data_IF_349099690848
#
_entry.id   IF_349099690848
#
_cell.length_a   1.000
_cell.length_b   1.000
_cell.length_c   1.000
_cell.angle_alpha   90.00
_cell.angle_beta   90.00
_cell.angle_gamma   90.00
#
_symmetry.space_group_name_H-M   'P 1'
#
loop_
_entity.id
_entity.type
_entity.pdbx_description
1 polymer ?
#
# COMPACT_ATOMS: atom_id res chain seq x y z
N UNK A 1 -0.62 -43.19 -5.49
CA UNK A 1 -0.19 -42.01 -4.90
C UNK A 1 1.24 -42.16 -4.19
N UNK A 2 2.10 -41.94 -4.57
CA UNK A 2 3.50 -42.12 -3.70
C UNK A 2 3.85 -40.36 -3.43
N UNK A 3 3.73 -40.33 -1.73
CA UNK A 3 4.44 -39.41 -1.21
C UNK A 3 5.79 -39.51 -1.46
N UNK A 4 6.84 -38.41 -1.59
CA UNK A 4 8.33 -38.47 -1.84
C UNK A 4 8.40 -37.85 -0.72
N UNK A 5 9.55 -38.26 0.13
CA UNK A 5 9.73 -37.38 1.33
C UNK A 5 10.99 -36.21 0.82
N UNK A 6 10.18 -34.93 1.62
CA UNK A 6 10.92 -33.77 1.72
C UNK A 6 12.79 -33.75 2.60
N UNK A 7 13.41 -33.71 1.67
CA UNK A 7 14.84 -33.98 1.91
C UNK A 7 15.06 -32.43 2.72
N UNK A 8 15.96 -32.64 4.36
CA UNK A 8 16.73 -31.63 4.62
C UNK A 8 17.12 -31.14 3.70
N UNK A 9 17.18 -29.71 3.01
CA UNK A 9 17.88 -29.06 2.27
C UNK A 9 18.55 -27.99 3.53
N UNK A 10 20.27 -28.24 4.29
CA UNK A 10 20.41 -27.09 4.63
C UNK A 10 20.33 -25.83 4.04
N UNK A 11 19.65 -24.60 4.00
CA UNK A 11 19.56 -23.47 3.37
C UNK A 11 20.51 -22.43 4.48
N UNK A 12 21.77 -22.81 4.31
CA UNK A 12 22.54 -21.61 4.72
C UNK A 12 22.63 -20.45 3.94
N UNK A 13 22.37 -19.36 4.65
CA UNK A 13 21.81 -17.80 4.00
C UNK A 13 22.12 -17.73 2.79
N UNK A 14 20.93 -17.63 1.61
CA UNK A 14 20.95 -17.20 0.38
C UNK A 14 21.06 -15.93 0.19
N UNK A 15 22.02 -15.28 -0.26
CA UNK A 15 22.33 -14.36 -0.73
C UNK A 15 21.62 -13.50 -1.84
N UNK A 16 20.79 -12.82 -1.49
CA UNK A 16 19.82 -12.35 -2.99
C UNK A 16 20.77 -11.03 -3.54
N UNK A 17 21.18 -11.53 -5.04
CA UNK A 17 21.36 -10.68 -5.58
C UNK A 17 20.71 -10.10 -6.44
N UNK A 18 19.85 -8.21 -6.76
CA UNK A 18 19.30 -8.03 -7.31
C UNK A 18 20.05 -7.90 -8.70
N UNK A 19 19.71 -8.73 -9.55
CA UNK A 19 20.17 -8.51 -11.12
C UNK A 19 19.76 -7.28 -12.01
N UNK A 20 19.14 -6.30 -11.28
CA UNK A 20 18.76 -4.77 -12.09
C UNK A 20 19.40 -3.80 -11.56
N UNK A 21 20.26 -3.05 -11.25
CA UNK A 21 20.64 -2.00 -11.36
C UNK A 21 20.51 -1.02 -12.59
N UNK A 22 19.71 -0.19 -12.69
CA UNK A 22 19.83 0.08 -13.69
C UNK A 22 20.82 2.21 -13.46
N UNK A 23 20.98 2.48 -12.04
CA UNK A 23 21.95 3.09 -11.69
C UNK A 23 23.16 3.04 -11.42
N UNK A 24 23.66 1.92 -11.40
CA UNK A 24 25.31 1.90 -11.22
C UNK A 24 25.27 1.86 -9.30
N UNK A 25 24.55 1.66 -8.58
CA UNK A 25 24.55 1.56 -7.04
C UNK A 25 24.84 0.30 -7.19
N UNK A 26 26.20 -0.26 -6.24
CA UNK A 26 26.40 -1.41 -5.21
C UNK A 26 25.26 -1.79 -4.90
N UNK A 27 24.56 -2.98 -4.90
CA UNK A 27 23.72 -3.62 -4.31
C UNK A 27 24.22 -4.13 -3.24
N UNK A 28 24.18 -4.04 -1.76
CA UNK A 28 24.92 -4.48 -0.98
C UNK A 28 24.06 -5.98 -0.73
N UNK A 29 24.96 -7.44 -1.11
CA UNK A 29 24.11 -8.18 -0.50
C UNK A 29 23.58 -8.02 0.36
N UNK A 30 21.96 -8.44 0.33
CA UNK A 30 21.16 -8.54 1.82
C UNK A 30 20.93 -10.15 2.03
N UNK A 31 21.28 -10.57 3.48
CA UNK A 31 20.93 -12.08 3.43
C UNK A 31 19.14 -12.42 3.97
N UNK A 32 18.59 -12.97 3.69
CA UNK A 32 17.71 -13.38 3.81
C UNK A 32 17.38 -14.55 4.75
N UNK A 33 16.04 -13.89 5.87
CA UNK A 33 15.51 -15.31 6.56
C UNK A 33 15.18 -16.52 5.89
N UNK A 34 15.51 -17.45 6.58
CA UNK A 34 14.77 -19.03 5.53
C UNK A 34 13.14 -18.88 5.28
N UNK A 35 12.44 -18.09 5.82
CA UNK A 35 10.89 -18.00 5.43
C UNK A 35 10.48 -16.73 4.39
N UNK A 36 12.25 -16.02 3.49
CA UNK A 36 11.97 -14.71 3.16
C UNK A 36 12.41 -15.41 1.48
N UNK A 37 11.63 -15.88 0.62
CA UNK A 37 12.79 -15.58 -0.91
C UNK A 37 12.29 -14.33 -1.79
N UNK A 38 13.92 -14.11 -2.33
CA UNK A 38 13.79 -13.35 -3.51
C UNK A 38 13.46 -14.00 -4.83
N UNK A 39 12.43 -13.98 -5.68
CA UNK A 39 12.01 -15.11 -6.77
C UNK A 39 11.05 -14.19 -8.21
N UNK A 40 11.43 -14.50 -9.04
CA UNK A 40 10.31 -13.75 -10.01
C UNK A 40 8.55 -13.91 -9.59
N UNK A 41 8.10 -12.82 -9.92
CA UNK A 41 6.46 -12.84 -9.87
C UNK A 41 6.09 -12.75 -11.24
N UNK A 42 4.71 -12.57 -11.58
CA UNK A 42 4.30 -12.14 -12.44
C UNK A 42 4.79 -11.21 -13.38
N UNK A 43 4.45 -11.61 -14.37
CA UNK A 43 5.37 -10.34 -15.39
C UNK A 43 7.18 -10.56 -15.62
N UNK A 44 7.36 -11.88 -14.69
CA UNK A 44 8.51 -11.42 -14.24
C UNK A 44 9.25 -10.71 -13.17
N UNK A 45 8.48 -9.71 -12.78
CA UNK A 45 9.01 -8.68 -11.74
C UNK A 45 9.54 -9.32 -10.65
N UNK A 46 10.35 -8.90 -10.00
CA UNK A 46 11.23 -9.63 -8.58
C UNK A 46 10.63 -9.31 -7.62
N UNK A 47 10.03 -9.52 -6.73
CA UNK A 47 9.47 -9.97 -5.55
C UNK A 47 10.17 -10.95 -4.32
N UNK A 48 9.32 -10.54 -2.91
CA UNK A 48 10.06 -10.90 -2.10
C UNK A 48 8.21 -11.77 -1.64
N UNK A 49 8.57 -12.96 -1.41
CA UNK A 49 7.55 -14.19 -1.32
C UNK A 49 7.92 -14.23 0.79
N UNK A 50 7.16 -13.63 1.50
CA UNK A 50 7.47 -13.89 2.96
C UNK A 50 6.22 -15.28 3.74
N UNK A 51 7.02 -16.26 3.71
CA UNK A 51 5.88 -16.92 4.84
C UNK A 51 6.63 -17.02 5.90
N UNK A 52 6.29 -16.57 7.02
CA UNK A 52 6.73 -16.13 8.14
C UNK A 52 5.82 -16.82 9.01
N UNK A 53 5.95 -17.19 10.20
CA UNK A 53 4.94 -17.90 11.11
C UNK A 53 3.64 -17.14 11.59
N UNK A 54 4.00 -15.72 11.76
CA UNK A 54 3.00 -14.94 11.87
C UNK A 54 1.98 -14.60 10.31
N UNK A 55 2.73 -14.49 9.55
CA UNK A 55 1.58 -14.12 8.37
C UNK A 55 2.66 -13.93 6.92
N UNK A 56 1.61 -14.29 5.91
CA UNK A 56 2.30 -13.93 4.67
C UNK A 56 2.34 -12.81 3.74
N UNK A 57 2.90 -12.52 2.89
CA UNK A 57 3.07 -11.42 2.18
C UNK A 57 4.03 -11.47 0.73
N UNK A 58 3.25 -11.21 -0.24
CA UNK A 58 4.16 -10.75 -1.41
C UNK A 58 4.00 -9.13 -1.73
N UNK A 59 6.04 -8.68 -1.62
CA UNK A 59 5.95 -7.29 -1.91
C UNK A 59 6.74 -7.48 -3.32
N UNK A 60 6.52 -6.47 -4.57
CA UNK A 60 7.42 -6.53 -5.73
C UNK A 60 8.38 -5.49 -5.25
N UNK A 61 9.11 -5.84 -5.29
CA UNK A 61 10.64 -4.48 -5.83
C UNK A 61 9.99 -3.48 -6.34
N UNK A 62 9.40 -3.53 -7.81
CA UNK A 62 8.74 -2.59 -8.16
C UNK A 62 7.71 -1.60 -8.15
N UNK A 63 7.34 -0.51 -7.67
CA UNK A 63 7.01 0.06 -6.52
C UNK A 63 6.59 -0.42 -5.36
N UNK A 64 7.81 -0.86 -4.76
CA UNK A 64 7.52 -1.59 -3.62
C UNK A 64 6.15 -2.04 -2.75
N UNK A 65 5.64 -2.62 -4.26
CA UNK A 65 4.43 -2.43 -3.80
C UNK A 65 4.00 -4.06 -3.59
N UNK A 66 3.10 -4.01 -2.29
CA UNK A 66 2.45 -4.77 -1.37
C UNK A 66 1.52 -5.66 -2.35
N UNK A 67 1.21 -6.80 -2.60
CA UNK A 67 -0.03 -7.39 -3.70
C UNK A 67 -0.90 -8.29 -2.75
N UNK A 68 -0.49 -8.92 -1.27
CA UNK A 68 -0.90 -9.71 -0.80
C UNK A 68 -0.29 -9.62 0.37
N UNK A 69 -1.41 -9.88 1.43
CA UNK A 69 -0.71 -9.59 2.80
C UNK A 69 -2.02 -10.62 3.24
N UNK A 70 -1.88 -12.05 4.24
CA UNK A 70 -2.71 -12.81 5.06
C UNK A 70 -2.19 -13.39 6.27
N UNK A 71 -2.70 -12.39 7.67
CA UNK A 71 -2.50 -13.01 8.39
C UNK A 71 -2.43 -14.42 8.64
N UNK A 72 -1.61 -14.93 9.88
CA UNK A 72 -1.38 -16.71 10.08
C UNK A 72 -3.14 -16.84 10.34
N UNK A 73 -3.57 -17.61 9.86
CA UNK A 73 -4.51 -18.78 10.27
C UNK A 73 -5.80 -17.85 9.47
N UNK A 74 -5.79 -16.78 8.95
CA UNK A 74 -6.81 -15.31 8.41
C UNK A 74 -7.32 -15.77 6.95
N UNK A 75 -7.18 -14.78 6.11
CA UNK A 75 -7.49 -14.90 4.61
C UNK A 75 -7.13 -13.50 3.94
N UNK A 76 -6.90 -13.55 2.70
CA UNK A 76 -6.39 -11.95 1.77
C UNK A 76 -7.14 -10.64 2.66
N UNK A 77 -6.35 -10.24 2.60
CA UNK A 77 -6.96 -8.76 3.17
C UNK A 77 -6.49 -7.90 1.98
N UNK A 78 -5.38 -7.94 0.98
CA UNK A 78 -5.59 -6.88 -0.06
C UNK A 78 -6.51 -7.27 -1.07
N UNK A 79 -6.72 -6.40 -2.06
CA UNK A 79 -7.78 -7.02 -3.28
C UNK A 79 -6.52 -6.85 -4.09
N UNK A 80 -6.11 -7.52 -5.69
CA UNK A 80 -5.28 -6.98 -6.63
C UNK A 80 -6.16 -8.03 -7.73
N UNK A 81 -6.25 -6.70 -8.68
CA UNK A 81 -7.76 -7.03 -9.74
C UNK A 81 -6.69 -8.28 -10.22
N UNK A 82 -8.10 -9.38 -11.34
CA UNK A 82 -7.24 -10.46 -11.78
C UNK A 82 -6.82 -9.73 -13.89
N UNK A 83 -7.13 -8.23 -13.84
CA UNK A 83 -6.23 -8.37 -15.09
C UNK A 83 -5.34 -6.75 -14.64
N UNK A 84 -5.30 -7.65 -13.56
CA UNK A 84 -3.22 -6.36 -13.18
C UNK A 84 -2.40 -6.43 -14.26
N UNK A 85 -1.56 -5.65 -14.55
CA UNK A 85 -0.76 -5.89 -15.30
C UNK A 85 0.84 -5.83 -14.61
N UNK A 86 1.75 -6.51 -14.76
CA UNK A 86 2.85 -6.94 -14.29
C UNK A 86 3.81 -6.40 -15.21
N UNK A 87 3.91 -5.51 -15.85
CA UNK A 87 5.25 -4.52 -17.16
C UNK A 87 6.14 -4.38 -16.15
N UNK A 88 5.85 -3.50 -14.75
CA UNK A 88 7.76 -2.63 -14.73
C UNK A 88 7.13 -1.26 -15.51
N UNK A 89 5.71 -1.03 -16.33
CA UNK A 89 6.16 0.56 -16.61
C UNK A 89 4.53 0.81 -16.01
N UNK A 90 3.61 0.74 -15.53
CA UNK A 90 2.44 1.30 -14.97
C UNK A 90 2.31 0.30 -13.86
N UNK A 91 2.13 1.31 -12.37
CA UNK A 91 1.40 0.80 -11.29
C UNK A 91 0.46 -0.67 -11.73
N UNK A 92 0.72 -1.60 -10.19
CA UNK A 92 -0.15 -2.67 -10.47
C UNK A 92 -1.46 -2.31 -9.63
N UNK A 93 -2.42 -2.69 -10.33
CA UNK A 93 -3.82 -2.56 -10.03
C UNK A 93 -4.01 -3.20 -8.81
N UNK A 94 -4.84 -2.54 -7.76
CA UNK A 94 -4.88 -3.23 -6.15
C UNK A 94 -3.60 -3.49 -5.17
N UNK A 95 -3.11 -4.30 -4.01
CA UNK A 95 -2.49 -3.84 -3.25
C UNK A 95 -2.43 -2.76 -1.86
N UNK A 96 -1.22 -2.15 -2.22
CA UNK A 96 -0.99 -0.92 -1.58
C UNK A 96 0.22 -0.41 -2.57
N UNK A 97 -0.65 0.33 -3.65
CA UNK A 97 0.25 1.42 -3.98
C UNK A 97 1.12 2.42 -3.47
N UNK A 98 2.01 3.21 -3.63
CA UNK A 98 2.68 3.69 -2.84
C UNK A 98 2.59 5.43 -3.81
N UNK A 99 2.07 6.22 -3.30
CA UNK A 99 1.71 7.54 -3.76
C UNK A 99 2.35 8.70 -3.34
N UNK A 100 3.74 8.90 -3.89
CA UNK A 100 4.48 10.01 -3.86
C UNK A 100 5.56 10.34 -4.87
N UNK A 101 6.07 11.69 -5.04
CA UNK A 101 6.07 12.94 -4.00
C UNK A 101 4.70 13.17 -4.04
N UNK A 102 3.97 12.82 -4.97
CA UNK A 102 2.33 13.55 -4.80
C UNK A 102 1.52 12.65 -5.14
N UNK A 103 0.19 12.98 -4.50
CA UNK A 103 -0.94 12.34 -4.84
C UNK A 103 -1.93 13.16 -5.62
N UNK A 104 -2.60 11.83 -6.87
CA UNK A 104 -2.99 12.68 -7.84
C UNK A 104 -2.11 13.67 -8.78
N UNK A 105 -2.75 14.85 -9.08
CA UNK A 105 -2.08 16.38 -9.72
C UNK A 105 -1.12 16.94 -8.73
N UNK A 106 -0.92 16.22 -7.49
CA UNK A 106 -0.10 17.22 -6.33
C UNK A 106 -0.73 18.26 -6.08
N UNK A 107 -0.69 18.76 -5.17
CA UNK A 107 -0.79 20.26 -4.21
C UNK A 107 -0.69 21.17 -5.17
N UNK A 108 0.11 21.12 -5.99
CA UNK A 108 1.09 21.90 -6.53
C UNK A 108 0.69 21.56 -8.57
N UNK A 109 -0.20 21.25 -8.46
CA UNK A 109 -0.69 20.52 -10.24
C UNK A 109 0.62 20.18 -10.91
N UNK A 110 1.00 19.39 -10.43
CA UNK A 110 2.16 18.93 -11.34
C UNK A 110 2.26 17.75 -12.18
N UNK A 111 3.23 17.59 -13.12
CA UNK A 111 2.94 16.98 -14.25
C UNK A 111 2.99 15.73 -13.85
N UNK A 112 2.01 14.90 -15.05
CA UNK A 112 2.28 13.36 -14.67
C UNK A 112 3.59 12.67 -14.53
N UNK A 113 3.33 11.82 -14.00
CA UNK A 113 2.07 10.57 -13.88
C UNK A 113 1.27 10.74 -12.70
N UNK A 114 -0.02 10.92 -12.71
CA UNK A 114 -0.68 10.95 -11.34
C UNK A 114 -0.49 10.40 -10.30
N UNK A 115 -0.28 10.40 -8.88
CA UNK A 115 0.50 10.09 -8.19
C UNK A 115 1.59 9.42 -7.77
N UNK A 116 2.43 10.36 -8.57
CA UNK A 116 3.91 10.52 -8.94
C UNK A 116 4.20 9.37 -8.87
N UNK A 117 5.80 9.61 -8.98
CA UNK A 117 6.46 8.22 -9.92
C UNK A 117 6.86 6.85 -9.09
N UNK A 118 7.03 6.99 -7.51
CA UNK A 118 7.52 6.11 -6.90
C UNK A 118 6.40 4.46 -6.93
N UNK A 119 5.36 4.72 -7.52
CA UNK A 119 4.84 3.26 -7.71
C UNK A 119 5.27 2.79 -8.99
N UNK A 120 5.87 3.30 -9.90
CA UNK A 120 5.90 3.46 -11.29
C UNK A 120 7.91 3.07 -11.07
N UNK A 121 8.66 3.05 -10.06
CA UNK A 121 9.71 2.76 -9.79
C UNK A 121 10.09 1.51 -8.99
N UNK A 122 11.23 0.73 -9.36
CA UNK A 122 12.11 0.02 -9.07
C UNK A 122 12.80 -0.05 -7.47
N UNK A 123 12.84 -0.07 -6.82
CA UNK A 123 12.67 0.12 -5.44
C UNK A 123 13.90 -0.58 -4.85
N UNK A 124 15.52 -0.35 -4.18
CA UNK A 124 16.22 -1.12 -3.61
C UNK A 124 15.98 -1.84 -1.87
N UNK A 125 16.35 -2.89 -2.28
CA UNK A 125 16.41 -3.96 -0.78
C UNK A 125 17.28 -3.22 0.16
N UNK A 126 17.51 -3.10 1.38
CA UNK A 126 17.96 -2.48 2.05
C UNK A 126 18.33 -3.36 2.81
N UNK A 127 17.03 -4.25 4.05
CA UNK A 127 17.28 -5.41 4.69
C UNK A 127 15.76 -6.13 4.93
N UNK A 128 16.03 -7.24 5.18
CA UNK A 128 15.14 -8.37 5.61
C UNK A 128 15.44 -8.87 6.99
N UNK A 129 14.62 -8.92 7.91
CA UNK A 129 15.03 -9.74 9.72
C UNK A 129 13.99 -9.92 9.99
N UNK A 130 13.86 -11.14 10.25
CA UNK A 130 12.66 -11.46 11.75
C UNK A 130 12.21 -10.49 12.81
N UNK A 131 11.05 -10.81 12.74
CA UNK A 131 10.90 -10.02 14.64
C UNK A 131 10.57 -11.07 15.65
N UNK A 132 11.01 -10.50 16.36
CA UNK A 132 10.39 -11.86 18.10
C UNK A 132 9.34 -11.99 17.97
N UNK A 133 7.84 -11.41 17.24
CA UNK A 133 6.47 -11.91 17.56
C UNK A 133 6.50 -13.16 16.31
N UNK A 134 7.95 -13.52 15.42
CA UNK A 134 7.30 -14.56 14.36
C UNK A 134 7.55 -13.84 13.30
N UNK A 135 7.13 -12.57 13.21
CA UNK A 135 7.16 -11.58 11.80
C UNK A 135 8.33 -11.40 10.67
N UNK A 136 8.76 -10.47 9.80
CA UNK A 136 9.17 -10.34 8.97
C UNK A 136 9.36 -8.22 9.01
N UNK A 137 10.76 -7.76 9.48
CA UNK A 137 10.55 -6.45 8.81
C UNK A 137 11.37 -6.24 7.62
N UNK A 138 10.79 -5.69 6.17
CA UNK A 138 11.61 -5.43 5.36
C UNK A 138 11.81 -4.27 5.27
N UNK A 139 13.45 -3.66 4.76
CA UNK A 139 13.63 -2.05 4.62
C UNK A 139 13.59 -2.16 3.26
N UNK A 140 13.03 -0.94 1.90
CA UNK A 140 13.22 -0.62 1.21
C UNK A 140 13.50 1.18 0.84
N UNK A 141 14.53 1.51 -0.20
CA UNK A 141 14.83 3.04 -0.89
C UNK A 141 14.21 3.36 -1.88
N UNK A 142 14.12 4.35 -1.91
CA UNK A 142 14.12 5.00 -3.18
C UNK A 142 14.51 5.88 -3.38
N UNK A 143 15.33 6.63 -4.32
CA UNK A 143 16.43 8.21 -4.61
C UNK A 143 16.10 8.54 -6.08
N UNK A 144 15.34 9.50 -6.18
CA UNK A 144 15.00 9.72 -7.42
C UNK A 144 14.31 11.06 -7.66
N UNK A 145 15.00 12.31 -8.40
CA UNK A 145 14.25 13.47 -8.73
C UNK A 145 14.80 14.20 -7.22
N UNK A 146 15.84 14.38 -6.94
CA UNK A 146 15.86 14.95 -5.40
C UNK A 146 15.23 14.34 -4.01
N UNK A 147 14.57 13.38 -4.27
CA UNK A 147 13.59 13.05 -3.17
C UNK A 147 14.79 11.61 -2.61
N UNK A 148 14.43 11.52 -1.09
CA UNK A 148 15.15 9.47 -0.74
C UNK A 148 13.54 9.46 0.19
N UNK A 149 13.51 8.21 -0.48
CA UNK A 149 12.17 7.77 0.36
C UNK A 149 12.79 6.28 1.14
N UNK A 150 12.24 6.02 1.98
CA UNK A 150 12.30 4.86 2.61
C UNK A 150 11.41 4.11 3.29
N UNK A 151 11.25 3.51 3.05
CA UNK A 151 9.72 2.00 3.58
C UNK A 151 10.04 0.56 4.29
N UNK A 152 9.27 1.27 5.54
CA UNK A 152 10.09 0.14 6.26
C UNK A 152 8.16 -0.74 6.16
N UNK A 153 8.36 -1.83 6.14
CA UNK A 153 7.14 -3.25 6.17
C UNK A 153 7.21 -4.06 7.17
N UNK A 154 6.54 -4.14 7.97
CA UNK A 154 6.38 -5.43 9.14
C UNK A 154 5.35 -6.18 8.75
N UNK A 155 5.94 -7.11 8.48
CA UNK A 155 4.46 -8.45 8.05
C UNK A 155 4.18 -9.40 9.14
N UNK A 156 3.46 -9.51 9.68
CA UNK A 156 2.84 -10.44 10.77
C UNK A 156 2.02 -10.87 11.26
N UNK A 157 1.13 -10.77 12.59
CA UNK A 157 -0.54 -10.76 12.26
C UNK A 157 -1.22 -9.55 11.91
N UNK A 158 -0.26 -8.70 12.34
CA UNK A 158 -0.55 -7.63 11.62
C UNK A 158 0.30 -6.47 10.53
N UNK A 159 -0.03 -5.76 9.82
CA UNK A 159 0.69 -5.44 8.71
C UNK A 159 1.11 -3.96 8.66
N UNK A 160 1.92 -3.84 9.42
CA UNK A 160 2.58 -2.07 9.76
C UNK A 160 3.81 -1.50 8.52
N UNK A 161 3.19 -0.41 8.51
CA UNK A 161 3.65 0.60 7.27
C UNK A 161 4.39 1.81 8.06
N UNK A 162 5.44 2.24 7.77
CA UNK A 162 6.08 3.47 7.72
C UNK A 162 6.99 3.69 6.14
N UNK A 163 6.18 5.40 5.93
CA UNK A 163 6.60 5.42 4.58
C UNK A 163 7.45 6.73 5.14
N UNK A 164 8.73 7.43 4.67
CA UNK A 164 9.20 8.76 4.93
C UNK A 164 9.61 8.82 3.52
N UNK A 165 10.47 10.40 3.35
CA UNK A 165 10.33 11.02 2.42
C UNK A 165 11.27 12.13 2.96
N UNK A 166 12.39 12.25 2.55
CA UNK A 166 13.13 13.24 3.07
C UNK A 166 13.46 14.15 1.14
N UNK A 167 14.05 15.68 1.55
CA UNK A 167 14.19 16.26 0.31
C UNK A 167 15.96 16.15 0.41
N UNK A 168 16.35 15.79 -0.54
CA UNK A 168 17.90 16.06 -1.02
C UNK A 168 18.76 16.90 -1.50
N UNK A 169 17.22 18.11 -2.30
CA UNK A 169 17.86 18.95 -3.08
C UNK A 169 18.38 20.06 -2.21
N UNK A 170 18.81 21.06 -2.77
CA UNK A 170 19.30 22.59 -1.93
C UNK A 170 18.48 23.70 -2.02
N UNK A 171 17.29 23.13 -2.27
CA UNK A 171 15.93 24.09 -2.48
C UNK A 171 14.49 23.37 -1.82
N UNK A 172 13.79 24.31 -0.92
CA UNK A 172 12.67 23.22 -0.57
C UNK A 172 11.94 23.04 -2.00
N UNK A 173 11.00 21.71 -1.20
CA UNK A 173 10.00 21.31 -1.70
C UNK A 173 9.14 20.85 -1.31
N UNK A 174 7.44 20.64 -1.69
CA UNK A 174 6.70 20.14 -1.29
C UNK A 174 6.78 18.47 -1.81
N UNK A 175 5.85 17.66 -0.67
CA UNK A 175 6.00 16.75 -0.42
C UNK A 175 4.47 16.60 -0.25
N UNK A 176 3.81 14.93 -0.70
CA UNK A 176 2.96 14.09 -0.58
C UNK A 176 2.90 12.56 -0.53
N UNK A 177 2.50 12.09 0.76
CA UNK A 177 2.69 10.77 0.78
C UNK A 177 1.27 9.88 1.21
N UNK A 178 0.84 8.59 0.18
CA UNK A 178 -0.26 8.28 0.66
C UNK A 178 -0.25 6.74 0.34
N UNK A 179 -0.58 5.61 1.29
CA UNK A 179 -0.73 4.42 1.30
C UNK A 179 -2.23 3.84 0.18
N UNK A 180 -2.43 3.90 -0.72
CA UNK A 180 -3.03 3.45 -1.65
C UNK A 180 -3.94 2.34 -1.72
N UNK A 181 -4.57 1.99 -0.53
CA UNK A 181 -4.61 0.73 0.65
C UNK A 181 -6.06 -0.14 -0.31
N UNK A 182 -5.87 -0.88 -1.23
CA UNK A 182 -6.78 -2.01 -1.65
C UNK A 182 -7.45 -3.19 -1.16
N UNK A 183 -8.68 -2.99 0.33
CA UNK A 183 -9.19 -3.90 1.14
C UNK A 183 -9.92 -4.81 0.36
N UNK A 184 -9.92 -6.19 0.68
CA UNK A 184 -10.61 -7.14 -0.13
C UNK A 184 -11.87 -7.25 0.78
N UNK A 185 -13.25 -7.24 -0.11
CA UNK A 185 -14.14 -7.64 0.64
C UNK A 185 -14.79 -8.95 -0.03
N UNK A 186 -16.00 -8.89 0.66
CA UNK A 186 -16.73 -10.08 -0.11
C UNK A 186 -18.00 -9.52 -1.21
N UNK A 187 -17.77 -8.07 -0.52
CA UNK A 187 -19.18 -7.72 -1.57
C UNK A 187 -19.44 -5.99 -0.65
N UNK A 188 -19.09 -5.08 -1.50
CA UNK A 188 -18.84 -3.49 -0.89
C UNK A 188 -20.69 -3.51 -0.42
N UNK A 189 -21.34 -3.95 -1.06
CA UNK A 189 -22.81 -3.84 -1.00
C UNK A 189 -23.38 -3.72 0.49
N UNK A 190 -22.21 -5.01 0.95
CA UNK A 190 -22.84 -5.57 2.05
C UNK A 190 -22.16 -5.21 3.34
N UNK A 191 -21.41 -4.36 3.12
CA UNK A 191 -20.19 -4.14 3.57
C UNK A 191 -20.48 -2.47 4.59
N UNK A 192 -19.89 -2.38 5.98
CA UNK A 192 -20.38 -1.24 6.80
C UNK A 192 -18.91 -0.60 7.24
N UNK A 193 -19.11 0.34 7.10
CA UNK A 193 -17.96 1.31 7.61
C UNK A 193 -17.83 2.11 8.79
N UNK A 194 -16.99 2.69 9.80
CA UNK A 194 -16.96 3.08 10.74
C UNK A 194 -15.86 3.52 11.01
N UNK A 195 -16.19 4.99 12.01
CA UNK A 195 -15.05 5.70 12.43
C UNK A 195 -15.11 7.27 11.08
N UNK A 196 -15.96 7.20 10.08
CA UNK A 196 -15.39 8.10 9.80
C UNK A 196 -16.96 9.80 9.98
N UNK A 197 -18.02 9.20 10.64
CA UNK A 197 -18.88 10.04 10.95
C UNK A 197 -18.23 11.31 11.50
N UNK A 198 -18.78 12.50 11.60
CA UNK A 198 -18.39 13.80 12.17
C UNK A 198 -17.38 14.32 11.54
N UNK A 199 -16.61 13.82 9.95
CA UNK A 199 -15.70 13.80 9.57
C UNK A 199 -15.87 15.24 8.50
N UNK A 200 -15.15 16.41 8.07
CA UNK A 200 -15.16 16.71 6.93
C UNK A 200 -14.26 16.30 5.67
N UNK A 201 -14.81 16.34 4.91
CA UNK A 201 -14.19 15.63 3.79
C UNK A 201 -14.66 16.67 2.49
N UNK A 202 -13.03 16.35 1.34
CA UNK A 202 -13.32 16.86 -0.30
C UNK A 202 -14.41 15.40 -0.32
N UNK A 203 -15.04 15.70 -1.59
CA UNK A 203 -15.61 14.94 -2.65
C UNK A 203 -14.87 15.19 -3.90
N UNK A 204 -14.42 14.32 -4.35
CA UNK A 204 -13.20 14.55 -5.84
C UNK A 204 -14.30 14.18 -6.91
N UNK A 205 -15.08 13.51 -6.60
CA UNK A 205 -16.28 13.65 -7.63
C UNK A 205 -16.60 15.01 -8.71
N UNK A 206 -16.86 14.96 -9.92
CA UNK A 206 -16.81 16.23 -10.60
C UNK A 206 -17.95 17.16 -9.73
N UNK A 207 -17.51 18.32 -9.85
CA UNK A 207 -18.11 19.22 -8.75
C UNK A 207 -17.41 19.55 -7.91
N UNK A 208 -16.46 18.92 -7.47
CA UNK A 208 -16.29 18.72 -5.84
C UNK A 208 -16.35 20.04 -4.60
N UNK A 209 -17.08 19.58 -3.90
CA UNK A 209 -17.64 20.32 -2.99
C UNK A 209 -17.20 19.46 -1.32
N UNK A 210 -16.94 20.91 0.07
CA UNK A 210 -16.74 20.68 0.98
C UNK A 210 -17.79 20.13 1.46
N UNK A 211 -17.89 18.76 2.38
CA UNK A 211 -19.31 18.78 3.45
C UNK A 211 -18.62 18.00 4.27
N UNK A 212 -19.90 17.85 5.15
CA UNK A 212 -19.16 16.87 6.77
C UNK A 212 -20.31 15.57 6.65
N UNK A 213 -19.39 14.38 6.46
CA UNK A 213 -19.70 13.33 7.01
C UNK A 213 -20.94 13.01 8.11
N UNK A 214 -22.23 13.57 8.34
CA UNK A 214 -22.92 13.49 9.63
C UNK A 214 -23.03 11.91 10.08
N UNK A 215 -22.83 10.85 9.11
CA UNK A 215 -23.60 9.77 9.83
C UNK A 215 -22.46 8.58 9.52
N UNK A 216 -22.02 7.49 9.65
CA UNK A 216 -21.27 6.41 9.18
C UNK A 216 -21.44 6.06 7.71
N UNK A 217 -20.40 6.12 6.79
CA UNK A 217 -20.25 6.21 5.19
C UNK A 217 -20.69 5.07 4.98
N UNK A 218 -21.68 4.59 4.12
CA UNK A 218 -22.07 3.63 3.32
C UNK A 218 -21.94 3.99 1.84
N UNK A 219 -21.09 3.04 1.16
CA UNK A 219 -20.36 2.98 -0.09
C UNK A 219 -21.06 2.01 -1.46
N UNK A 220 -21.91 2.08 -2.34
CA UNK A 220 -22.57 1.44 -2.59
C UNK A 220 -22.79 1.86 -4.39
N UNK A 221 -21.50 2.16 -4.54
CA UNK A 221 -21.47 2.68 -6.21
C UNK A 221 -19.79 3.45 -5.87
N UNK A 222 -19.62 4.46 -6.53
CA UNK A 222 -18.71 5.41 -7.18
C UNK A 222 -18.59 6.20 -5.89
N UNK A 223 -17.33 6.63 -4.93
CA UNK A 223 -17.17 7.23 -3.99
C UNK A 223 -15.46 7.93 -3.92
N UNK A 224 -15.48 9.00 -3.95
CA UNK A 224 -14.20 9.79 -4.10
C UNK A 224 -13.58 10.85 -3.23
N UNK A 225 -14.04 10.45 -1.94
CA UNK A 225 -13.83 11.00 -0.74
C UNK A 225 -12.68 11.32 -0.30
N UNK A 226 -12.17 12.62 0.34
CA UNK A 226 -10.31 12.71 0.73
C UNK A 226 -11.07 13.49 2.55
N UNK A 227 -11.03 12.77 3.24
CA UNK A 227 -11.18 13.49 4.76
C UNK A 227 -10.16 14.24 5.16
N UNK A 228 -10.55 15.46 5.53
CA UNK A 228 -9.23 16.80 5.35
C UNK A 228 -8.45 16.80 7.21
N UNK A 229 -9.16 16.52 8.02
CA UNK A 229 -8.77 16.97 9.39
C UNK A 229 -9.71 16.47 10.49
N UNK A 230 -9.20 16.17 11.70
CA UNK A 230 -9.98 15.65 12.94
C UNK A 230 -9.24 14.40 13.34
N UNK A 231 -9.87 13.98 14.11
CA UNK A 231 -9.68 12.25 14.83
C UNK A 231 -10.57 11.45 13.63
N UNK A 232 -11.68 11.99 12.44
CA UNK A 232 -12.80 10.93 12.04
C UNK A 232 -11.55 10.45 11.12
N UNK A 233 -11.40 8.96 10.75
CA UNK A 233 -10.34 8.40 10.00
C UNK A 233 -9.22 7.99 10.45
N UNK A 234 -8.52 8.40 11.81
CA UNK A 234 -7.55 7.70 12.53
C UNK A 234 -7.69 6.02 12.98
N UNK A 235 -9.06 5.68 12.63
CA UNK A 235 -9.70 4.04 12.83
C UNK A 235 -10.36 4.24 12.23
N UNK A 236 -10.31 3.64 10.46
CA UNK A 236 -11.49 2.99 10.22
C UNK A 236 -11.53 1.38 10.46
N UNK A 237 -12.93 1.34 10.32
CA UNK A 237 -13.36 -0.13 10.69
C UNK A 237 -14.33 -0.94 9.63
N UNK A 238 -13.76 -1.94 8.70
CA UNK A 238 -14.50 -2.17 7.44
C UNK A 238 -15.16 -3.57 8.36
N UNK A 239 -16.56 -3.83 8.13
CA UNK A 239 -16.85 -4.84 9.00
C UNK A 239 -17.21 -5.50 7.50
N UNK A 240 -16.48 -6.48 6.72
CA UNK A 240 -16.32 -7.37 6.07
C UNK A 240 -17.78 -8.90 6.43
N UNK A 241 -18.69 -8.79 6.40
CA UNK A 241 -19.92 -10.01 6.50
C UNK A 241 -20.15 -11.19 6.41
N UNK A 242 -19.27 -10.88 5.36
CA UNK A 242 -19.32 -12.09 3.91
C UNK A 242 -17.99 -12.64 4.40
N UNK A 243 -17.04 -12.51 4.41
CA UNK A 243 -15.66 -12.61 5.09
C UNK A 243 -15.94 -13.38 6.57
N UNK A 244 -16.99 -12.64 7.47
CA UNK A 244 -17.01 -12.99 9.15
C UNK A 244 -15.92 -12.32 9.48
N UNK A 245 -15.61 -11.04 9.19
CA UNK A 245 -14.39 -10.25 9.96
C UNK A 245 -14.52 -8.23 9.97
N UNK A 246 -13.93 -7.71 10.51
CA UNK A 246 -13.69 -6.69 10.77
C UNK A 246 -11.87 -6.21 10.07
N UNK A 247 -11.87 -5.69 8.60
CA UNK A 247 -10.38 -5.10 8.77
C UNK A 247 -10.51 -3.58 9.72
N UNK A 248 -9.27 -3.50 10.21
CA UNK A 248 -8.95 -2.14 10.93
C UNK A 248 -7.84 -1.60 10.53
N UNK A 249 -8.03 -0.55 9.51
CA UNK A 249 -7.23 0.69 9.27
C UNK A 249 -6.93 1.82 10.30
N UNK A 250 -5.53 1.64 11.25
CA UNK A 250 -5.07 2.99 11.66
C UNK A 250 -3.77 3.24 11.54
N UNK A 251 -4.06 4.59 11.62
CA UNK A 251 -3.44 5.70 10.70
C UNK A 251 -2.62 6.35 11.99
N UNK A 252 -1.24 6.66 11.26
CA UNK A 252 -0.42 7.66 12.51
C UNK A 252 0.54 8.59 11.38
N UNK A 253 0.16 10.06 11.62
CA UNK A 253 1.06 11.00 11.22
C UNK A 253 0.53 11.71 9.62
N UNK A 254 -0.67 10.86 9.44
CA UNK A 254 -1.46 10.35 8.12
C UNK A 254 -2.92 11.73 8.71
N UNK A 255 -2.73 13.13 8.51
CA UNK A 255 -3.96 14.08 8.74
C UNK A 255 -5.05 13.32 7.88
N UNK A 256 -5.11 13.13 6.58
CA UNK A 256 -5.89 12.69 5.77
C UNK A 256 -5.85 11.10 5.23
N UNK A 257 -7.78 10.50 5.45
CA UNK A 257 -8.17 9.21 4.96
C UNK A 257 -8.89 9.94 3.62
N UNK A 258 -8.13 9.14 2.81
CA UNK A 258 -9.18 8.75 1.34
C UNK A 258 -9.73 7.68 1.35
N UNK A 259 -11.29 7.63 1.05
CA UNK A 259 -12.25 6.41 0.71
C UNK A 259 -12.19 6.64 -0.70
N UNK A 260 -12.15 5.70 -1.36
CA UNK A 260 -12.29 5.65 -3.13
C UNK A 260 -13.07 4.36 -3.54
N UNK A 261 -13.87 4.13 -4.24
CA UNK A 261 -14.51 2.76 -5.14
C UNK A 261 -14.71 3.97 -6.20
N UNK A 262 -14.12 3.38 -7.49
CA UNK A 262 -14.55 3.27 -9.02
C UNK A 262 -15.83 3.21 -9.41
N UNK A 263 -16.64 2.36 -8.67
CA UNK A 263 -17.76 1.98 -8.98
C UNK A 263 -18.18 1.40 -9.93
N UNK A 264 -19.33 1.33 -10.51
CA UNK A 264 -19.34 -0.33 -11.90
C UNK A 264 -19.15 1.30 -13.50
N UNK A 265 -19.34 2.04 -13.58
CA UNK A 265 -18.93 2.69 -14.35
C UNK A 265 -17.54 3.01 -14.57
N UNK A 266 -16.72 3.86 -13.65
CA UNK A 266 -15.23 4.00 -13.31
C UNK A 266 -14.58 2.89 -13.72
N UNK A 267 -14.84 1.47 -13.10
CA UNK A 267 -14.37 0.17 -13.54
C UNK A 267 -14.32 -0.63 -14.82
N UNK A 268 -15.28 -0.49 -15.40
CA UNK A 268 -15.29 -0.09 -16.98
C UNK A 268 -14.52 0.20 -17.37
N UNK A 269 -13.79 1.51 -16.94
CA UNK A 269 -13.09 2.03 -18.31
C UNK A 269 -12.19 2.17 -17.60
N UNK A 270 -11.66 1.53 -16.75
CA UNK A 270 -10.21 0.82 -16.47
C UNK A 270 -9.88 -0.61 -17.47
N UNK A 271 -8.73 -0.46 -18.09
CA UNK A 271 -8.00 -1.71 -18.69
C UNK A 271 -7.58 -2.56 -18.00
N UNK A 272 -7.25 -2.69 -16.59
CA UNK A 272 -6.42 -3.33 -16.04
C UNK A 272 -7.31 -3.57 -14.98
N UNK A 273 -8.62 -3.56 -14.55
CA UNK A 273 -9.89 -4.11 -13.99
C UNK A 273 -10.73 -4.82 -14.66
N UNK A 274 -11.16 -5.75 -13.94
CA UNK A 274 -11.96 -6.61 -14.62
C UNK A 274 -13.61 -5.31 -13.80
N UNK A 275 -14.80 -5.66 -14.94
CA UNK A 275 -15.85 -4.50 -14.74
C UNK A 275 -16.48 -4.93 -13.59
N UNK A 276 -16.53 -6.13 -13.25
CA UNK A 276 -17.59 -6.79 -11.70
C UNK A 276 -16.50 -6.47 -10.81
N UNK A 277 -15.41 -6.12 -10.81
CA UNK A 277 -14.45 -6.41 -9.32
C UNK A 277 -14.69 -5.06 -8.66
N UNK A 278 -15.01 -4.21 -8.72
CA UNK A 278 -15.30 -3.07 -8.25
C UNK A 278 -16.16 -3.40 -6.65
N UNK A 279 -16.95 -4.63 -6.99
CA UNK A 279 -17.53 -4.88 -5.54
C UNK A 279 -16.76 -5.98 -4.59
N UNK A 280 -15.54 -6.09 -4.94
CA UNK A 280 -14.77 -6.87 -4.27
C UNK A 280 -14.08 -6.08 -3.45
N UNK A 281 -13.78 -4.96 -3.67
CA UNK A 281 -12.98 -3.94 -2.49
C UNK A 281 -13.55 -2.48 -2.31
N UNK A 282 -12.56 -2.14 -1.32
CA UNK A 282 -12.73 -0.58 -0.99
C UNK A 282 -11.47 -0.14 -0.94
N UNK A 283 -11.42 0.96 -1.02
CA UNK A 283 -9.37 1.66 -0.96
C UNK A 283 -10.11 2.63 0.56
N UNK A 284 -9.11 2.68 1.63
CA UNK A 284 -9.00 3.43 2.50
C UNK A 284 -7.67 3.71 2.61
N UNK A 285 -7.14 4.80 2.62
CA UNK A 285 -6.06 5.77 1.95
C UNK A 285 -5.62 6.83 3.02
N UNK A 286 -4.87 6.27 4.42
CA UNK A 286 -3.63 6.84 4.68
C UNK A 286 -2.73 8.47 4.29
N UNK A 287 -3.25 9.17 4.08
CA UNK A 287 -2.56 9.90 3.50
C UNK A 287 -1.58 11.35 4.14
N UNK A 288 -1.15 12.42 3.82
CA UNK A 288 -0.34 13.65 3.96
C UNK A 288 -0.62 14.57 2.52
N UNK A 289 -2.19 14.54 2.25
CA UNK A 289 -1.79 15.31 1.03
C UNK A 289 -2.75 16.79 0.74
N UNK A 290 -2.96 16.82 -0.35
CA UNK A 290 -3.18 18.48 -0.72
C UNK A 290 -3.06 19.70 0.56
N UNK A 291 -4.02 20.27 1.40
CA UNK A 291 -3.65 21.25 2.21
C UNK A 291 -2.74 21.04 3.41
N UNK A 292 -2.77 19.75 3.32
CA UNK A 292 -1.53 19.11 4.84
C UNK A 292 -0.58 18.45 3.79
N UNK A 293 -0.29 19.05 2.48
CA UNK A 293 1.37 18.37 1.76
C UNK A 293 2.31 19.32 2.69
N UNK A 294 3.37 18.16 2.99
CA UNK A 294 4.47 18.82 3.89
C UNK A 294 5.56 19.73 3.02
N UNK A 295 5.86 21.20 3.42
CA UNK A 295 7.12 21.95 2.86
C UNK A 295 8.19 21.25 3.71
N UNK A 296 9.27 20.97 2.82
CA UNK A 296 10.96 20.45 3.28
C UNK A 296 11.43 20.94 2.96
N UNK A 297 12.61 21.80 4.18
CA UNK A 297 13.25 22.66 3.58
C UNK A 297 14.89 21.00 3.25
N UNK A 298 15.40 22.11 2.59
CA UNK A 298 17.06 20.63 2.08
C UNK A 298 17.20 20.19 3.66
N UNK A 299 17.30 18.51 3.56
CA UNK A 299 17.87 17.67 4.31
C UNK A 299 16.40 17.20 5.06
N UNK A 300 15.07 18.07 5.13
CA UNK A 300 14.11 17.71 6.13
C UNK A 300 13.53 16.68 6.18
N UNK A 301 12.96 16.08 6.46
CA UNK A 301 11.38 14.87 5.98
C UNK A 301 10.66 14.65 6.97
N UNK A 302 9.82 14.23 6.40
CA UNK A 302 8.62 13.41 7.10
C UNK A 302 8.09 12.45 7.21
N UNK A 303 7.23 11.39 7.94
CA UNK A 303 6.93 10.29 7.45
C UNK A 303 5.11 10.54 8.21
N UNK A 304 4.52 9.12 7.50
CA UNK A 304 3.42 8.32 7.46
C UNK A 304 3.22 7.23 7.94
N UNK A 305 2.58 6.38 8.72
CA UNK A 305 2.21 4.84 9.17
C UNK A 305 0.89 4.38 9.18
N UNK A 306 0.75 3.42 8.91
CA UNK A 306 -0.48 2.59 9.22
C UNK A 306 -0.63 1.52 9.07
N UNK A 307 -1.41 0.69 10.24
CA UNK A 307 -1.78 -0.18 10.47
C UNK A 307 -3.03 -1.21 9.94
N UNK A 308 -2.70 -2.31 9.53
CA UNK A 308 -4.09 -3.43 8.99
C UNK A 308 -3.80 -4.35 10.13
N UNK A 309 -5.04 -4.35 10.72
CA UNK A 309 -4.59 -5.84 11.92
C UNK A 309 -6.90 -6.15 11.47
N UNK A 310 -6.96 -7.92 11.46
CA UNK A 310 -8.32 -8.16 11.32
C UNK A 310 -8.90 -8.70 12.55
N UNK A 311 -10.05 -8.49 12.75
CA UNK A 311 -10.63 -8.82 13.83
C UNK A 311 -11.91 -9.69 13.06
N UNK A 312 -11.83 -11.14 14.02
CA UNK A 312 -13.08 -12.02 13.25
C UNK A 312 -14.65 -11.36 14.50
N UNK A 313 -15.66 -11.85 13.36
CA UNK A 313 -16.85 -11.47 13.76
C UNK A 313 -17.76 -12.91 14.52
#
# INVERSE_FOLDING_TARGET
>A
MLKLPLNSLNLTNVVAMSLFNPTGQVNHAVSLPACVALTPGQGGLERLLIDAPAGYAEIYLFGAHITSWVPRGGKEVLFTSSRAVFNGQKAIRGGIPLCLPWFGAGALHQAPPAHGWARNSVWLLRSVVTTDDGGVRVTLSLEKNGFYALYEVTVGEKLELNLSLRNVQSEPVVGELTFHTYLRLYDLTATDLSGLAGGEYIDNEPGATRAKQEHELKVAGSCDRIFTTGEAGNVVRVRDSGNRRTIVVTKYDAPNTVVWNPGPRGAAEFADMAPDEWVQFLCVEPGRIRENAAKLEPGESFSISMKLSVENL
#
